data_IF_157315753414
#
_entry.id   IF_157315753414
#
_cell.length_a   1.000
_cell.length_b   1.000
_cell.length_c   1.000
_cell.angle_alpha   90.00
_cell.angle_beta   90.00
_cell.angle_gamma   90.00
#
_symmetry.space_group_name_H-M   'P 1'
#
loop_
_entity.id
_entity.type
_entity.pdbx_description
1 polymer ?
#
# COMPACT_ATOMS: atom_id res chain seq x y z
N UNK A 1 11.49 -50.77 -14.45
CA UNK A 1 11.99 -49.89 -13.44
C UNK A 1 11.08 -48.62 -13.31
N UNK A 2 10.22 -48.39 -12.08
CA UNK A 2 10.06 -46.93 -12.03
C UNK A 2 10.42 -46.13 -11.28
N UNK A 3 10.67 -45.26 -12.14
CA UNK A 3 11.46 -43.76 -12.01
C UNK A 3 10.82 -42.64 -11.04
N UNK A 4 11.58 -41.65 -10.75
CA UNK A 4 11.40 -40.52 -10.20
C UNK A 4 9.87 -39.65 -10.51
N UNK A 5 9.34 -39.85 -11.90
CA UNK A 5 8.52 -39.93 -12.43
C UNK A 5 6.89 -39.86 -12.27
N UNK A 6 7.02 -40.80 -11.19
CA UNK A 6 5.93 -41.55 -10.38
C UNK A 6 5.60 -40.62 -8.98
N UNK A 7 5.77 -39.95 -8.65
CA UNK A 7 6.13 -39.16 -7.27
C UNK A 7 4.44 -38.25 -7.78
N UNK A 8 4.07 -38.44 -6.61
CA UNK A 8 2.61 -37.15 -6.46
C UNK A 8 3.21 -36.00 -6.09
N UNK A 9 2.61 -35.07 -6.54
CA UNK A 9 3.10 -33.20 -6.25
C UNK A 9 1.58 -32.66 -6.08
N UNK A 10 0.94 -32.04 -4.75
CA UNK A 10 -0.03 -31.48 -4.74
C UNK A 10 0.24 -30.00 -5.03
N UNK A 11 1.42 -29.75 -4.36
CA UNK A 11 1.92 -28.02 -5.04
C UNK A 11 1.69 -27.59 -6.23
N UNK A 12 1.72 -28.70 -7.26
CA UNK A 12 2.10 -28.68 -8.79
C UNK A 12 0.59 -28.66 -9.79
N UNK A 13 -0.37 -29.62 -8.83
CA UNK A 13 -1.77 -29.99 -9.27
C UNK A 13 -1.38 -31.95 -9.71
N UNK A 14 -0.01 -32.54 -9.87
CA UNK A 14 0.02 -33.93 -10.13
C UNK A 14 -0.11 -34.87 -9.21
N UNK A 15 -1.26 -35.06 -9.48
CA UNK A 15 -2.54 -35.88 -8.49
C UNK A 15 -2.55 -37.53 -8.89
N UNK A 16 -2.26 -37.75 -10.10
CA UNK A 16 -1.99 -39.66 -10.45
C UNK A 16 -1.08 -39.61 -11.27
N UNK A 17 -1.14 -40.74 -11.59
CA UNK A 17 -0.05 -40.98 -13.03
C UNK A 17 -0.39 -42.40 -13.34
N UNK A 18 -0.11 -42.89 -14.49
CA UNK A 18 -0.51 -44.48 -14.81
C UNK A 18 0.35 -45.02 -15.27
N UNK A 19 0.53 -46.58 -14.92
CA UNK A 19 1.63 -47.38 -15.16
C UNK A 19 1.13 -48.21 -16.43
N UNK A 20 1.50 -48.64 -17.39
CA UNK A 20 1.48 -49.95 -18.69
C UNK A 20 2.58 -50.88 -18.41
N UNK A 21 1.88 -52.39 -17.79
CA UNK A 21 2.69 -53.16 -17.60
C UNK A 21 2.37 -54.37 -18.73
N UNK A 22 3.10 -54.48 -19.65
CA UNK A 22 3.46 -55.20 -20.73
C UNK A 22 3.90 -56.56 -20.69
N UNK A 23 4.45 -56.80 -19.39
CA UNK A 23 5.38 -57.94 -18.79
C UNK A 23 4.86 -58.53 -17.68
N UNK A 24 4.16 -58.11 -16.65
CA UNK A 24 3.45 -58.64 -15.41
C UNK A 24 4.74 -58.48 -14.60
N UNK A 25 5.29 -57.38 -14.51
CA UNK A 25 6.45 -57.15 -13.72
C UNK A 25 5.66 -56.27 -12.07
N UNK A 26 4.67 -56.42 -12.58
CA UNK A 26 3.67 -55.09 -11.13
C UNK A 26 3.73 -56.33 -9.97
N UNK A 27 3.27 -57.74 -10.38
CA UNK A 27 3.42 -58.57 -9.55
C UNK A 27 4.51 -58.66 -8.44
N UNK A 28 5.75 -58.07 -8.81
CA UNK A 28 6.57 -57.82 -7.69
C UNK A 28 6.92 -56.91 -7.29
N UNK A 29 5.80 -56.18 -7.36
CA UNK A 29 5.64 -55.06 -6.15
C UNK A 29 5.85 -55.37 -4.61
N UNK A 30 6.56 -54.62 -3.59
CA UNK A 30 6.65 -55.15 -2.02
C UNK A 30 7.40 -56.25 -2.05
N UNK A 31 8.08 -56.97 -3.31
CA UNK A 31 8.93 -57.80 -2.83
C UNK A 31 10.57 -57.18 -2.86
N UNK A 32 11.11 -57.52 -2.03
CA UNK A 32 12.49 -57.50 -1.60
C UNK A 32 13.26 -57.38 -3.24
N UNK A 33 14.27 -56.62 -3.45
CA UNK A 33 15.23 -56.73 -4.43
C UNK A 33 16.12 -58.05 -4.71
N UNK A 34 15.92 -58.73 -5.89
CA UNK A 34 16.69 -60.29 -5.61
C UNK A 34 18.15 -59.70 -6.16
N UNK A 35 18.35 -58.65 -6.70
CA UNK A 35 19.80 -58.15 -6.95
C UNK A 35 19.88 -57.41 -5.81
N UNK A 36 21.66 -57.54 -5.39
CA UNK A 36 22.02 -56.33 -4.43
C UNK A 36 22.17 -54.80 -5.24
N UNK A 37 21.64 -54.36 -4.25
CA UNK A 37 21.63 -52.45 -4.65
C UNK A 37 23.21 -52.79 -5.22
N UNK A 38 23.13 -51.83 -6.13
CA UNK A 38 24.47 -51.17 -6.81
C UNK A 38 24.84 -50.57 -5.53
N UNK A 39 26.29 -50.22 -5.19
CA UNK A 39 27.21 -49.57 -4.68
C UNK A 39 27.13 -48.41 -5.06
N UNK A 40 26.64 -47.80 -5.14
CA UNK A 40 26.87 -46.14 -5.76
C UNK A 40 28.19 -45.78 -4.87
N UNK A 41 29.59 -45.75 -5.55
CA UNK A 41 30.42 -45.41 -5.37
C UNK A 41 31.32 -44.91 -6.76
N UNK A 42 31.04 -43.63 -6.95
CA UNK A 42 31.84 -42.66 -8.12
C UNK A 42 31.18 -42.54 -9.42
N UNK A 43 29.76 -42.34 -9.70
CA UNK A 43 29.89 -41.05 -10.50
C UNK A 43 29.75 -39.94 -10.16
N UNK A 44 30.41 -39.01 -11.32
CA UNK A 44 30.39 -37.64 -11.13
C UNK A 44 29.43 -37.11 -9.90
N UNK A 45 29.19 -36.58 -9.09
CA UNK A 45 28.19 -35.85 -7.91
C UNK A 45 27.55 -35.36 -9.15
N UNK A 46 26.06 -34.96 -9.15
CA UNK A 46 25.58 -34.41 -9.77
C UNK A 46 25.98 -32.91 -9.24
N UNK A 47 26.41 -32.33 -9.74
CA UNK A 47 26.31 -30.49 -9.80
C UNK A 47 25.48 -30.20 -8.71
N UNK A 48 26.23 -29.64 -7.28
CA UNK A 48 24.90 -29.36 -6.48
C UNK A 48 24.00 -27.76 -7.61
N UNK A 49 23.13 -28.02 -7.55
CA UNK A 49 22.17 -27.45 -8.33
C UNK A 49 22.83 -25.58 -7.85
N UNK A 50 22.37 -24.43 -8.69
CA UNK A 50 23.76 -23.24 -8.40
C UNK A 50 22.28 -23.18 -7.15
N UNK A 51 22.94 -22.50 -6.03
CA UNK A 51 21.84 -22.16 -4.86
C UNK A 51 20.64 -21.25 -4.97
N UNK A 52 19.74 -21.77 -5.32
CA UNK A 52 18.58 -20.94 -5.13
C UNK A 52 19.23 -19.71 -4.99
N UNK A 53 18.64 -18.54 -5.73
CA UNK A 53 19.34 -17.40 -5.25
C UNK A 53 18.84 -16.16 -4.08
N UNK A 54 19.47 -15.77 -3.38
CA UNK A 54 19.10 -15.49 -1.69
C UNK A 54 18.09 -14.68 -1.75
N UNK A 55 16.71 -15.13 -1.06
CA UNK A 55 15.54 -14.29 -0.64
C UNK A 55 16.05 -12.94 0.23
N UNK A 56 16.12 -11.58 -0.75
CA UNK A 56 16.29 -10.83 0.43
C UNK A 56 15.26 -10.32 1.34
N UNK A 57 15.27 -10.47 2.59
CA UNK A 57 14.25 -9.59 3.33
C UNK A 57 14.78 -7.98 3.26
N UNK A 58 13.59 -6.88 3.25
CA UNK A 58 13.70 -5.71 3.30
C UNK A 58 12.33 -5.16 4.36
N UNK A 59 13.10 -4.33 5.33
CA UNK A 59 12.59 -3.66 6.20
C UNK A 59 11.96 -2.32 5.95
N UNK A 60 10.24 -2.33 5.20
CA UNK A 60 10.05 -0.98 4.93
C UNK A 60 8.96 -0.62 5.92
N UNK A 61 9.01 0.83 6.22
CA UNK A 61 7.59 1.13 7.36
C UNK A 61 7.21 0.14 8.39
N UNK A 62 8.31 -0.84 8.82
CA UNK A 62 8.37 -1.43 10.13
C UNK A 62 7.73 -2.65 9.20
N UNK A 63 7.79 -3.17 8.05
CA UNK A 63 7.38 -4.73 7.72
C UNK A 63 8.06 -5.32 7.14
N UNK A 64 8.65 -6.56 7.58
CA UNK A 64 9.11 -7.81 6.71
C UNK A 64 9.12 -7.22 5.13
N UNK A 65 9.40 -7.35 3.89
CA UNK A 65 8.99 -7.25 2.46
C UNK A 65 10.03 -8.61 2.06
N UNK A 66 9.94 -9.63 1.56
CA UNK A 66 10.49 -10.80 1.50
C UNK A 66 10.38 -10.43 -0.66
N UNK A 67 11.71 -9.98 -1.01
CA UNK A 67 12.09 -10.32 -2.70
C UNK A 67 12.82 -11.24 -2.86
N UNK A 68 11.58 -12.12 -3.80
CA UNK A 68 11.93 -13.29 -4.92
C UNK A 68 12.25 -13.15 -6.32
N UNK A 69 12.16 -14.55 -7.55
CA UNK A 69 12.29 -13.81 -8.28
C UNK A 69 10.99 -14.29 -8.63
N UNK A 70 10.04 -14.49 -7.51
CA UNK A 70 8.43 -15.07 -8.39
C UNK A 70 7.81 -13.43 -8.01
N UNK A 71 8.32 -12.36 -7.02
CA UNK A 71 8.00 -11.51 -6.82
C UNK A 71 8.38 -10.99 -5.83
N UNK A 72 7.40 -10.17 -5.10
CA UNK A 72 7.52 -9.05 -3.43
C UNK A 72 5.99 -9.88 -2.83
N UNK A 73 6.73 -10.31 -1.65
CA UNK A 73 5.82 -10.27 -0.36
C UNK A 73 5.93 -9.81 0.89
N UNK A 74 4.84 -9.54 1.53
CA UNK A 74 4.49 -8.69 2.80
C UNK A 74 4.28 -10.00 3.69
N UNK A 75 4.93 -9.57 5.30
CA UNK A 75 4.30 -10.57 6.38
C UNK A 75 3.74 -10.14 7.01
N UNK A 76 2.32 -10.26 6.46
CA UNK A 76 1.14 -8.69 7.64
C UNK A 76 0.14 -10.22 8.61
N UNK A 77 -0.54 -9.64 9.33
CA UNK A 77 -1.47 -10.77 9.84
C UNK A 77 -2.81 -10.82 9.49
N UNK A 78 -3.23 -12.32 8.49
CA UNK A 78 -3.95 -12.42 8.55
C UNK A 78 -5.18 -13.45 9.78
N UNK A 79 -6.52 -13.44 9.99
CA UNK A 79 -6.69 -14.26 11.03
C UNK A 79 -5.92 -14.19 12.30
N UNK A 80 -5.00 -13.26 12.79
CA UNK A 80 -4.38 -13.61 13.93
C UNK A 80 -3.33 -14.12 13.83
N UNK A 81 -2.94 -15.15 12.49
CA UNK A 81 -1.36 -15.52 12.11
C UNK A 81 -0.69 -14.70 11.33
N UNK A 82 0.67 -14.73 11.50
CA UNK A 82 1.38 -14.08 10.95
C UNK A 82 1.64 -14.84 9.20
N UNK A 83 1.52 -14.30 8.23
CA UNK A 83 1.30 -14.90 6.89
C UNK A 83 1.98 -13.94 5.82
N UNK A 84 2.53 -14.63 4.87
CA UNK A 84 3.36 -13.94 3.80
C UNK A 84 1.91 -13.66 2.30
N UNK A 85 1.50 -12.56 2.53
CA UNK A 85 0.79 -12.36 1.06
C UNK A 85 1.52 -11.62 0.10
N UNK A 86 1.25 -12.45 -0.98
CA UNK A 86 1.64 -10.64 -2.31
C UNK A 86 1.41 -9.67 -2.30
N UNK A 87 2.02 -8.11 -2.51
CA UNK A 87 1.88 -7.32 -2.82
C UNK A 87 0.85 -7.23 -2.99
N UNK A 88 -0.29 -7.58 -4.19
CA UNK A 88 -1.30 -7.42 -4.88
C UNK A 88 -2.41 -8.30 -4.08
N UNK A 89 -2.06 -9.03 -3.83
CA UNK A 89 -3.31 -9.69 -2.33
C UNK A 89 -3.48 -8.31 -1.54
N UNK A 90 -2.17 -8.06 -0.70
CA UNK A 90 -2.46 -6.72 0.40
C UNK A 90 -3.28 -5.66 -0.15
N UNK A 91 -2.86 -5.45 -1.47
CA UNK A 91 -3.32 -3.95 -1.83
C UNK A 91 -4.84 -4.25 -2.03
N UNK A 92 -5.45 -5.46 -2.37
CA UNK A 92 -6.38 -5.70 -2.28
C UNK A 92 -7.22 -5.70 -1.23
N UNK A 93 -6.46 -6.69 0.20
CA UNK A 93 -7.25 -6.53 1.64
C UNK A 93 -7.44 -4.94 1.82
N UNK A 94 -6.35 -4.21 1.47
CA UNK A 94 -6.40 -3.23 1.63
C UNK A 94 -8.42 -2.30 1.24
N UNK A 95 -7.80 -2.37 -0.07
CA UNK A 95 -8.84 -1.98 -1.11
C UNK A 95 -10.45 -2.24 -0.15
N UNK A 96 -10.31 -3.75 0.04
CA UNK A 96 -12.03 -3.82 0.26
C UNK A 96 -12.50 -4.02 1.65
N UNK A 97 -11.22 -3.39 3.04
CA UNK A 97 -11.58 -3.00 4.32
C UNK A 97 -11.73 -2.02 3.97
N UNK A 98 -11.25 -0.87 2.72
CA UNK A 98 -11.96 0.47 3.27
C UNK A 98 -13.26 1.19 2.23
N UNK A 99 -13.60 0.12 1.96
CA UNK A 99 -14.79 0.42 0.81
C UNK A 99 -16.01 0.04 1.45
N UNK A 100 -15.68 -1.16 2.40
CA UNK A 100 -16.54 -1.65 3.45
C UNK A 100 -16.89 -0.61 4.32
N UNK A 101 -15.67 -0.23 4.64
CA UNK A 101 -16.18 0.97 5.86
C UNK A 101 -16.42 2.15 5.74
N UNK A 102 -16.23 2.76 4.00
CA UNK A 102 -16.41 4.15 3.78
C UNK A 102 -16.83 3.65 2.21
N UNK A 103 -18.02 3.64 2.16
CA UNK A 103 -18.24 2.84 0.68
C UNK A 103 -18.16 4.29 -0.43
N UNK A 104 -18.04 5.25 -0.28
CA UNK A 104 -17.93 6.19 -1.47
C UNK A 104 -17.29 7.24 -1.20
N UNK A 105 -16.19 7.85 -2.62
CA UNK A 105 -15.24 8.89 -2.28
C UNK A 105 -16.01 9.98 -1.75
N UNK A 106 -16.74 10.52 -1.83
CA UNK A 106 -17.07 11.77 -1.08
C UNK A 106 -17.53 11.63 0.15
N UNK A 107 -17.81 10.19 0.96
CA UNK A 107 -17.65 9.95 2.15
C UNK A 107 -15.92 10.00 2.74
N UNK A 108 -15.53 9.45 1.78
CA UNK A 108 -13.76 9.65 2.24
C UNK A 108 -13.24 10.87 2.70
N UNK A 109 -13.75 11.72 1.81
CA UNK A 109 -13.36 12.91 1.70
C UNK A 109 -13.17 14.13 3.21
N UNK A 110 -15.36 13.99 3.55
CA UNK A 110 -15.81 14.09 4.32
C UNK A 110 -15.14 13.62 5.29
N UNK A 111 -14.35 12.25 5.85
CA UNK A 111 -13.97 11.90 6.59
C UNK A 111 -12.40 12.22 6.91
N UNK A 112 -11.93 12.38 5.78
CA UNK A 112 -10.33 12.51 5.67
C UNK A 112 -9.90 13.96 6.04
N UNK A 113 -10.78 14.87 5.94
CA UNK A 113 -10.51 15.99 5.89
C UNK A 113 -10.62 16.40 7.65
N UNK A 114 -11.74 15.67 8.57
CA UNK A 114 -11.79 15.60 10.00
C UNK A 114 -10.36 14.86 10.23
N UNK A 115 -9.97 15.40 11.49
CA UNK A 115 -8.76 14.38 11.95
C UNK A 115 -8.49 13.07 12.92
N UNK A 116 -9.86 13.23 13.98
CA UNK A 116 -10.18 12.42 14.56
C UNK A 116 -10.70 11.46 13.30
N UNK A 117 -11.85 11.61 12.86
CA UNK A 117 -12.28 10.74 11.62
C UNK A 117 -11.42 10.07 10.90
N UNK A 118 -10.92 10.54 10.16
CA UNK A 118 -9.23 10.21 9.44
C UNK A 118 -8.28 9.15 10.27
N UNK A 119 -8.23 9.64 11.65
CA UNK A 119 -7.39 8.42 12.56
C UNK A 119 -7.87 7.17 12.93
N UNK A 120 -9.14 7.57 13.10
CA UNK A 120 -10.20 6.41 13.38
C UNK A 120 -10.78 5.29 12.11
N UNK A 121 -10.83 5.92 10.43
CA UNK A 121 -10.80 5.37 9.61
C UNK A 121 -9.08 4.63 9.18
N UNK A 122 -8.31 5.48 9.05
CA UNK A 122 -6.53 4.74 8.97
C UNK A 122 -6.46 3.28 10.08
N UNK A 123 -7.14 3.71 11.05
CA UNK A 123 -6.87 2.47 12.18
C UNK A 123 -7.78 1.01 12.35
N UNK A 124 -9.00 1.59 10.95
CA UNK A 124 -9.69 -0.03 10.74
C UNK A 124 -9.23 -0.27 9.76
N UNK A 125 -8.14 -0.24 9.02
CA UNK A 125 -7.28 -0.78 8.33
C UNK A 125 -6.52 -1.92 8.81
N UNK A 126 -6.08 -2.83 7.65
CA UNK A 126 -5.02 -3.97 8.04
C UNK A 126 -4.03 -3.01 8.66
N UNK A 127 -2.98 -3.58 9.84
CA UNK A 127 -2.08 -3.18 10.11
C UNK A 127 -2.13 -1.56 10.49
N UNK A 128 -3.34 -1.03 10.61
CA UNK A 128 -3.75 0.30 10.99
C UNK A 128 -3.02 1.14 9.80
N UNK A 129 -2.95 2.40 9.59
CA UNK A 129 -2.45 3.74 9.30
C UNK A 129 -1.03 3.11 8.58
N UNK A 130 -0.48 2.28 8.77
CA UNK A 130 0.76 1.67 8.69
C UNK A 130 0.91 0.79 7.50
N UNK A 131 -0.03 0.41 7.06
CA UNK A 131 -0.71 -0.18 5.49
C UNK A 131 -0.76 0.84 4.41
N UNK A 132 -0.97 2.14 4.53
CA UNK A 132 -1.35 3.03 4.00
C UNK A 132 0.30 3.85 3.16
N UNK A 133 1.05 3.65 4.19
CA UNK A 133 2.37 4.10 4.27
C UNK A 133 3.45 3.27 3.55
N UNK A 134 3.08 1.65 3.55
CA UNK A 134 3.72 0.76 2.90
C UNK A 134 3.21 0.72 1.79
N UNK A 135 2.28 0.56 1.46
CA UNK A 135 1.72 0.74 0.10
C UNK A 135 1.88 2.35 -0.55
N UNK A 136 2.17 3.09 -0.06
CA UNK A 136 3.11 4.54 -0.63
C UNK A 136 3.93 3.81 -1.19
N UNK A 137 5.19 3.23 -0.16
CA UNK A 137 6.49 3.35 -0.45
C UNK A 137 6.77 2.41 -1.39
N UNK A 138 6.01 0.55 -1.45
CA UNK A 138 6.03 -0.16 -2.41
C UNK A 138 5.72 0.39 -4.00
N UNK A 139 4.59 1.07 -4.04
CA UNK A 139 4.07 1.43 -5.12
C UNK A 139 4.96 3.08 -5.43
N UNK A 140 6.64 2.89 -5.08
CA UNK A 140 7.32 4.85 -4.86
C UNK A 140 6.33 5.89 -4.86
N UNK A 141 5.36 6.16 -4.48
CA UNK A 141 4.51 6.85 -4.11
C UNK A 141 4.87 8.37 -3.45
N UNK A 142 5.86 8.33 -3.11
CA UNK A 142 6.33 9.28 -2.04
C UNK A 142 6.61 10.69 -2.00
N UNK A 143 5.93 10.97 -3.27
CA UNK A 143 5.07 12.37 -4.02
C UNK A 143 4.26 12.46 -3.59
N UNK A 144 2.81 11.55 -3.41
CA UNK A 144 1.66 11.73 -2.86
C UNK A 144 1.04 11.59 -1.80
N UNK A 145 -0.08 12.43 -1.47
CA UNK A 145 -0.41 12.19 0.00
C UNK A 145 -1.20 11.26 0.05
N UNK A 146 -1.40 10.10 1.38
CA UNK A 146 -1.69 9.25 1.77
C UNK A 146 -3.29 9.25 1.86
N UNK A 147 -4.07 10.72 1.12
CA UNK A 147 -5.46 10.34 0.65
C UNK A 147 -5.11 10.08 -0.74
N UNK A 148 -4.22 10.29 -1.70
CA UNK A 148 -4.19 10.05 -2.98
C UNK A 148 -3.95 8.92 -3.24
N UNK A 149 -3.09 7.85 -2.23
CA UNK A 149 -2.76 6.71 -2.35
C UNK A 149 -4.15 5.79 -2.02
N UNK A 150 -4.98 6.43 -0.97
CA UNK A 150 -5.89 5.26 -0.50
C UNK A 150 -7.33 5.81 -1.76
N UNK A 151 -7.26 7.28 -2.05
CA UNK A 151 -8.20 7.11 -3.08
C UNK A 151 -8.89 6.40 -4.82
N UNK A 152 -6.57 6.56 -4.37
CA UNK A 152 -6.63 5.30 -6.13
C UNK A 152 -7.03 3.75 -5.59
N UNK A 153 -6.87 3.56 -4.62
CA UNK A 153 -6.72 2.19 -4.14
C UNK A 153 -8.30 1.60 -4.09
N UNK A 154 -8.93 2.70 -2.94
CA UNK A 154 -10.24 2.22 -2.95
C UNK A 154 -11.40 2.74 -3.52
N UNK A 155 -10.80 3.52 -4.31
CA UNK A 155 -12.24 4.03 -5.56
C UNK A 155 -11.65 4.85 -7.00
N UNK A 156 -10.48 4.14 -7.48
CA UNK A 156 -10.21 4.08 -8.78
C UNK A 156 -10.08 5.89 -8.87
N UNK A 157 -9.80 6.53 -7.80
CA UNK A 157 -9.25 8.11 -8.13
C UNK A 157 -7.88 8.30 -9.05
N UNK A 158 -7.81 8.76 -9.87
CA UNK A 158 -6.15 9.00 -10.43
C UNK A 158 -5.21 10.02 -9.48
N UNK A 159 -4.85 9.95 -8.83
CA UNK A 159 -4.03 10.30 -7.99
C UNK A 159 -3.29 11.51 -8.14
N UNK A 160 -2.76 12.48 -7.31
CA UNK A 160 -1.99 13.39 -7.80
C UNK A 160 -0.84 13.76 -6.76
N UNK A 161 -0.37 14.37 -7.23
CA UNK A 161 1.29 14.64 -5.79
C UNK A 161 0.86 15.83 -5.48
N UNK A 162 1.69 15.92 -4.31
CA UNK A 162 1.06 16.79 -3.16
C UNK A 162 1.45 18.69 -4.00
N UNK A 163 2.28 18.48 -4.84
CA UNK A 163 2.62 20.20 -5.32
C UNK A 163 1.47 19.75 -6.34
N UNK A 164 0.94 19.32 -7.17
CA UNK A 164 -0.05 19.57 -8.18
C UNK A 164 -1.65 19.59 -7.86
N UNK A 165 -1.66 18.76 -6.81
CA UNK A 165 -3.41 19.22 -5.45
C UNK A 165 -3.08 20.64 -4.97
N UNK A 166 -1.73 21.29 -4.86
CA UNK A 166 -1.75 22.51 -4.15
C UNK A 166 -1.79 23.36 -4.95
N UNK A 167 -1.65 23.10 -6.39
CA UNK A 167 -1.64 23.83 -7.34
C UNK A 167 -2.99 24.03 -8.17
N UNK A 168 -3.95 22.46 -7.88
CA UNK A 168 -5.27 22.59 -8.76
C UNK A 168 -6.13 23.84 -7.95
N UNK A 169 -5.59 23.29 -6.44
CA UNK A 169 -6.47 24.08 -5.41
C UNK A 169 -6.67 25.71 -6.19
N UNK A 170 -4.95 26.04 -6.38
CA UNK A 170 -5.43 28.00 -6.71
C UNK A 170 -6.06 28.16 -7.82
N UNK A 171 -6.06 27.20 -9.00
CA UNK A 171 -7.00 27.66 -10.10
C UNK A 171 -8.48 26.87 -10.16
N UNK A 172 -8.84 26.37 -9.78
CA UNK A 172 -9.92 25.29 -9.56
C UNK A 172 -10.50 26.23 -8.72
N UNK A 173 -10.06 26.93 -7.73
CA UNK A 173 -11.17 27.71 -6.36
C UNK A 173 -10.71 29.10 -6.81
N UNK A 174 -10.27 29.35 -7.93
CA UNK A 174 -9.63 30.81 -7.79
C UNK A 174 -11.42 31.95 -7.86
N UNK A 175 -12.10 31.68 -8.34
CA UNK A 175 -13.30 32.56 -8.14
C UNK A 175 -13.74 32.92 -6.31
N UNK A 176 -13.43 31.26 -6.03
CA UNK A 176 -13.46 31.45 -4.23
C UNK A 176 -12.97 32.13 -3.68
N UNK A 177 -11.55 32.11 -3.84
CA UNK A 177 -10.70 33.22 -3.48
C UNK A 177 -10.70 34.35 -3.96
N UNK A 178 -10.95 34.82 -5.00
CA UNK A 178 -11.34 36.50 -5.36
C UNK A 178 -12.25 36.70 -4.54
N UNK A 179 -13.32 36.05 -4.11
CA UNK A 179 -14.58 36.50 -3.14
C UNK A 179 -14.31 36.71 -2.20
N UNK A 180 -12.59 36.14 -1.40
CA UNK A 180 -12.48 36.58 -0.04
C UNK A 180 -11.55 38.06 0.16
N UNK A 181 -11.62 38.67 1.25
CA UNK A 181 -10.29 39.57 1.59
C UNK A 181 -8.85 39.19 1.07
N UNK A 182 -8.12 40.15 0.44
CA UNK A 182 -6.82 39.77 0.12
C UNK A 182 -5.74 39.18 0.75
N UNK A 183 -5.88 39.87 2.17
CA UNK A 183 -5.10 39.04 3.05
C UNK A 183 -5.14 37.82 3.70
N UNK A 184 -6.87 37.52 3.96
CA UNK A 184 -6.77 36.50 3.67
C UNK A 184 -7.03 35.27 2.68
N UNK A 185 -7.33 35.63 1.65
CA UNK A 185 -6.72 34.51 0.15
C UNK A 185 -5.56 34.31 0.14
N UNK A 186 -4.53 35.23 0.80
CA UNK A 186 -2.94 35.06 0.52
C UNK A 186 -2.95 33.94 1.78
N UNK A 187 -3.54 34.33 2.61
CA UNK A 187 -2.89 33.63 4.00
C UNK A 187 -3.28 31.62 3.72
N UNK A 188 -4.65 32.01 2.94
CA UNK A 188 -5.00 30.58 2.38
C UNK A 188 -4.09 29.88 1.26
N UNK A 189 -3.60 30.53 0.31
CA UNK A 189 -2.64 29.87 -0.74
C UNK A 189 -1.61 29.78 0.29
N UNK A 190 -0.87 30.48 0.78
CA UNK A 190 0.14 30.22 1.68
C UNK A 190 0.16 28.67 2.26
N UNK A 191 -1.05 28.88 3.05
CA UNK A 191 -1.12 27.55 3.57
C UNK A 191 -1.30 26.03 2.61
N UNK A 192 -2.24 26.72 1.95
CA UNK A 192 -2.48 25.48 0.39
C UNK A 192 -0.62 25.00 0.31
N UNK A 193 0.33 26.31 0.08
CA UNK A 193 1.61 25.43 -0.67
C UNK A 193 2.64 24.72 0.33
N UNK A 194 1.97 24.78 1.83
CA UNK A 194 2.43 23.83 3.06
C UNK A 194 2.15 22.67 2.58
N UNK A 195 0.93 22.35 2.19
CA UNK A 195 0.75 20.65 1.85
C UNK A 195 1.30 20.03 0.56
N UNK A 196 1.86 21.17 -0.10
CA UNK A 196 2.92 20.65 -1.32
C UNK A 196 4.20 20.15 -0.76
N UNK A 197 4.47 20.28 0.64
CA UNK A 197 6.00 19.94 1.35
C UNK A 197 5.61 18.91 2.51
N UNK A 198 4.50 19.02 3.38
CA UNK A 198 3.92 18.04 4.48
C UNK A 198 2.77 17.60 4.22
N UNK A 199 2.16 16.91 3.39
CA UNK A 199 0.60 16.51 3.07
C UNK A 199 -0.10 17.01 3.83
N UNK A 200 -1.38 16.43 4.32
CA UNK A 200 -2.48 16.59 5.20
C UNK A 200 -1.80 16.62 6.49
N UNK A 201 -0.75 16.06 6.91
CA UNK A 201 -0.08 16.40 8.61
C UNK A 201 0.04 17.77 8.36
N UNK A 202 0.82 17.81 7.49
CA UNK A 202 1.24 19.77 7.50
C UNK A 202 0.43 20.90 7.78
N UNK A 203 -0.73 20.62 7.24
CA UNK A 203 -2.05 21.31 7.49
C UNK A 203 -2.62 21.38 8.95
N UNK A 204 -2.17 20.39 9.57
CA UNK A 204 -2.78 20.31 11.08
C UNK A 204 -1.62 20.47 12.41
N UNK A 205 -0.62 20.60 11.94
CA UNK A 205 0.04 21.12 12.57
C UNK A 205 -0.48 22.93 13.20
N UNK A 206 -0.18 23.24 14.29
CA UNK A 206 -0.49 24.27 15.04
C UNK A 206 0.21 25.62 14.66
N UNK A 207 1.49 25.08 14.33
CA UNK A 207 2.63 26.03 14.19
C UNK A 207 2.57 26.23 12.48
N UNK A 208 2.28 25.86 11.88
CA UNK A 208 1.82 26.17 10.52
C UNK A 208 1.84 27.32 10.08
N UNK A 209 0.73 28.22 11.07
CA UNK A 209 0.62 29.47 10.99
C UNK A 209 1.90 30.43 11.18
N UNK A 210 2.96 29.72 11.83
CA UNK A 210 3.79 30.74 12.26
C UNK A 210 4.94 30.30 11.26
N UNK A 211 4.48 29.80 10.34
CA UNK A 211 5.52 29.63 9.22
C UNK A 211 6.01 30.78 8.47
N UNK A 212 7.22 30.75 8.00
CA UNK A 212 7.22 32.28 7.44
C UNK A 212 6.58 33.01 6.32
N UNK A 213 6.43 32.04 5.26
CA UNK A 213 5.53 32.97 4.53
C UNK A 213 4.05 32.58 4.26
N UNK A 214 3.45 31.47 5.38
CA UNK A 214 1.86 31.87 5.99
C UNK A 214 1.92 33.12 7.24
N UNK A 215 2.67 33.14 7.68
CA UNK A 215 2.86 34.94 8.47
C UNK A 215 2.99 36.02 7.79
N UNK A 216 3.68 35.88 6.75
CA UNK A 216 4.13 37.09 6.04
C UNK A 216 2.37 37.31 5.39
N UNK A 217 2.22 36.38 5.00
CA UNK A 217 0.61 36.54 4.52
C UNK A 217 -0.75 36.42 5.02
N UNK A 218 -0.15 37.00 6.51
CA UNK A 218 -1.34 37.70 7.27
C UNK A 218 -1.73 36.44 8.43
N UNK A 219 -1.42 35.08 8.68
CA UNK A 219 -1.28 34.54 9.03
C UNK A 219 -2.25 33.69 9.79
N UNK A 220 -2.89 33.19 11.30
CA UNK A 220 -4.11 33.29 11.98
C UNK A 220 -4.81 34.19 12.03
N UNK A 221 -4.81 35.84 12.01
CA UNK A 221 -4.76 36.81 11.97
C UNK A 221 -5.78 37.03 10.77
N UNK A 222 -5.79 36.87 9.50
CA UNK A 222 -5.86 37.07 8.18
C UNK A 222 -7.49 35.80 8.17
N UNK A 223 -7.41 34.84 8.63
CA UNK A 223 -7.95 33.79 8.36
C UNK A 223 -9.59 34.72 10.06
N UNK A 224 -8.80 35.03 11.25
CA UNK A 224 -9.74 35.67 12.25
C UNK A 224 -11.05 36.65 11.79
N UNK A 225 -9.80 37.63 10.71
CA UNK A 225 -11.74 38.68 10.23
C UNK A 225 -11.97 38.11 9.27
N UNK A 226 -12.21 36.96 9.00
CA UNK A 226 -13.28 36.75 7.85
C UNK A 226 -14.47 35.89 8.95
N UNK A 227 -13.96 35.07 9.77
CA UNK A 227 -14.77 34.31 10.71
C UNK A 227 -13.91 33.47 11.40
N UNK A 228 -14.35 31.94 11.86
CA UNK A 228 -13.84 31.24 12.80
C UNK A 228 -12.88 30.50 11.94
N UNK A 229 -11.97 30.23 12.62
CA UNK A 229 -10.06 29.77 11.34
C UNK A 229 -10.45 28.49 11.02
N UNK A 230 -11.00 27.44 12.33
CA UNK A 230 -11.46 25.83 11.90
C UNK A 230 -12.18 25.61 11.15
N UNK A 231 -13.26 26.55 11.03
CA UNK A 231 -14.08 26.30 10.26
C UNK A 231 -13.49 26.78 8.65
N UNK A 232 -12.73 27.58 8.27
CA UNK A 232 -12.51 28.46 7.10
C UNK A 232 -10.91 27.18 7.05
N UNK A 233 -10.46 26.58 7.68
CA UNK A 233 -9.54 25.71 7.69
C UNK A 233 -10.06 24.07 6.96
N UNK A 234 -11.33 24.06 7.53
CA UNK A 234 -12.01 22.79 7.04
C UNK A 234 -12.41 23.14 5.57
N UNK A 235 -13.14 24.42 5.39
CA UNK A 235 -13.47 24.47 3.79
C UNK A 235 -12.46 24.23 2.71
N UNK A 236 -11.44 24.96 3.46
CA UNK A 236 -9.72 25.21 2.41
C UNK A 236 -9.68 23.31 2.05
N UNK A 237 -9.85 22.79 3.44
CA UNK A 237 -9.62 21.45 2.90
C UNK A 237 -10.75 20.72 1.94
N UNK A 238 -11.93 20.29 2.45
CA UNK A 238 -12.61 20.13 1.51
C UNK A 238 -12.85 20.66 -0.17
N UNK A 239 -12.42 21.54 -0.40
CA UNK A 239 -11.90 22.37 -1.60
C UNK A 239 -10.36 22.03 -2.27
N UNK A 240 -9.42 21.41 -1.27
CA UNK A 240 -8.15 20.90 -1.56
C UNK A 240 -7.93 19.40 -2.29
N UNK A 241 -9.23 18.61 -1.71
CA UNK A 241 -9.55 17.66 -1.64
C UNK A 241 -10.25 17.13 -3.16
N UNK A 242 -11.30 18.21 -3.46
CA UNK A 242 -12.29 18.01 -4.33
C UNK A 242 -11.54 18.80 -5.87
N UNK A 243 -10.13 19.60 -5.84
CA UNK A 243 -9.58 19.85 -6.72
C UNK A 243 -8.72 19.14 -7.24
#
# INVERSE_FOLDING_TARGET
MIGRGTRLDPTTGKLMFRVYDYTDATRLFGQGFVTRPPITGRGPKPEPAPPAPPERTLQVEGFDVHVTDAGQYIVTSVDGQAQMVTVEEYRARLSRRLVEDVPTLDEFRARWIVPPERRAMLGRLPDAGRSALLVRALAEMTEFDLYDVLAELGYGLAPRTRPDRAQAFGYKHADWLAALPSETAAALRALTAQFAHAGTDGLENPEVFRLPDVARAGGLGALKSLGQPAQILRETKARLFAA
#
